data_IF_651742824247
#
_entry.id   IF_651742824247
#
_cell.length_a   1.000
_cell.length_b   1.000
_cell.length_c   1.000
_cell.angle_alpha   90.00
_cell.angle_beta   90.00
_cell.angle_gamma   90.00
#
_symmetry.space_group_name_H-M   'P 1'
#
loop_
_entity.id
_entity.type
_entity.pdbx_description
1 polymer ?
#
# COMPACT_ATOMS: atom_id res chain seq x y z
N UNK A 1 0.12 -7.66 42.76
CA UNK A 1 -0.16 -7.01 41.71
C UNK A 1 0.58 -6.76 40.54
N UNK A 2 0.02 -7.39 39.39
CA UNK A 2 0.78 -7.16 38.13
C UNK A 2 1.11 -6.10 37.68
N UNK A 3 1.66 -5.00 37.57
CA UNK A 3 1.72 -3.45 36.55
C UNK A 3 1.78 -4.18 35.62
N UNK A 4 0.63 -3.52 34.72
CA UNK A 4 0.64 -3.45 33.88
C UNK A 4 1.39 -2.98 32.55
N UNK A 5 2.38 -3.45 32.34
CA UNK A 5 3.35 -2.31 31.64
C UNK A 5 2.31 -1.88 30.58
N UNK A 6 2.84 -0.54 30.31
CA UNK A 6 2.15 0.26 29.11
C UNK A 6 2.42 -0.27 27.66
N UNK A 7 1.41 -0.43 27.58
CA UNK A 7 1.47 -0.52 25.52
C UNK A 7 2.29 0.20 25.40
N UNK A 8 3.46 0.60 24.66
CA UNK A 8 4.43 1.53 24.03
C UNK A 8 3.70 2.03 23.01
N UNK A 9 3.16 3.37 23.17
CA UNK A 9 2.49 4.15 21.57
C UNK A 9 3.30 4.09 20.41
N UNK A 10 2.70 3.73 19.47
CA UNK A 10 2.68 4.09 18.35
C UNK A 10 3.48 5.22 17.57
N UNK A 11 4.47 5.57 17.32
CA UNK A 11 4.84 7.16 17.02
C UNK A 11 3.41 7.66 15.63
N UNK A 12 3.34 8.54 15.88
CA UNK A 12 2.57 9.18 15.41
C UNK A 12 2.27 8.76 13.43
N UNK A 13 3.69 9.40 13.25
CA UNK A 13 3.96 9.47 11.91
C UNK A 13 3.68 7.52 11.10
N UNK A 14 4.48 6.59 11.81
CA UNK A 14 3.77 5.68 11.73
C UNK A 14 2.63 4.86 11.81
N UNK A 15 1.70 5.63 12.61
CA UNK A 15 -0.03 5.53 12.67
C UNK A 15 -0.13 6.14 11.65
N UNK A 16 -0.01 7.35 10.99
CA UNK A 16 -0.11 7.84 10.16
C UNK A 16 0.21 7.56 8.77
N UNK A 17 1.13 6.59 8.42
CA UNK A 17 1.99 5.53 7.59
C UNK A 17 0.85 4.57 7.47
N UNK A 18 0.05 3.53 8.66
CA UNK A 18 -0.82 2.44 8.75
C UNK A 18 -1.99 2.84 8.26
N UNK A 19 -2.31 4.20 8.56
CA UNK A 19 -3.71 4.79 8.11
C UNK A 19 -4.16 5.49 6.54
N UNK A 20 -2.71 5.38 6.14
CA UNK A 20 -2.08 5.78 4.50
C UNK A 20 -2.68 3.93 4.19
N UNK A 21 -1.65 2.94 4.22
CA UNK A 21 -1.75 1.53 3.76
C UNK A 21 -3.52 1.05 4.16
N UNK A 22 -3.85 1.72 5.05
CA UNK A 22 -5.37 1.12 5.30
C UNK A 22 -6.52 1.51 4.33
N UNK A 23 -5.85 2.74 4.22
CA UNK A 23 -7.36 3.70 2.96
C UNK A 23 -6.75 3.08 1.55
N UNK A 24 -5.41 2.72 1.29
CA UNK A 24 -5.31 2.22 -0.16
C UNK A 24 -5.37 0.93 -0.15
N UNK A 25 -5.52 -0.24 1.05
CA UNK A 25 -6.43 -1.00 0.58
C UNK A 25 -7.55 -1.57 0.92
N UNK A 26 -8.17 -0.56 1.63
CA UNK A 26 -9.63 -0.04 1.12
C UNK A 26 -10.11 0.05 -0.33
N UNK A 27 -9.62 1.00 -0.70
CA UNK A 27 -9.50 1.30 -1.63
C UNK A 27 -9.56 0.35 -3.59
N UNK A 28 -7.95 -0.62 -2.68
CA UNK A 28 -7.86 -1.45 -3.66
C UNK A 28 -8.95 -3.06 -3.69
N UNK A 29 -9.56 -3.02 -2.59
CA UNK A 29 -10.77 -3.51 -2.16
C UNK A 29 -12.20 -3.53 -3.17
N UNK A 30 -12.48 -2.55 -3.24
CA UNK A 30 -13.28 -1.63 -3.73
C UNK A 30 -12.97 -1.94 -5.32
N UNK A 31 -11.83 -1.03 -6.10
CA UNK A 31 -11.60 -1.82 -7.00
C UNK A 31 -11.75 -3.07 -7.60
N UNK A 32 -10.73 -3.70 -6.35
CA UNK A 32 -11.13 -5.69 -6.97
C UNK A 32 -12.76 -6.16 -6.96
N UNK A 33 -13.27 -5.50 -6.32
CA UNK A 33 -15.00 -6.03 -6.07
C UNK A 33 -15.45 -5.33 -7.06
N UNK A 34 -15.47 -4.21 -7.78
CA UNK A 34 -15.98 -3.40 -9.30
C UNK A 34 -15.71 -4.55 -10.14
N UNK A 35 -14.20 -5.00 -10.34
CA UNK A 35 -13.83 -5.82 -11.61
C UNK A 35 -14.12 -6.89 -11.36
N UNK A 36 -14.32 -7.57 -10.14
CA UNK A 36 -14.60 -8.66 -9.81
C UNK A 36 -15.90 -8.87 -10.71
N UNK A 37 -17.11 -8.10 -10.41
CA UNK A 37 -18.25 -8.01 -11.23
C UNK A 37 -18.16 -8.50 -12.40
N UNK A 38 -17.35 -7.59 -13.61
CA UNK A 38 -17.21 -7.98 -14.46
C UNK A 38 -17.13 -9.21 -15.19
N UNK A 39 -15.71 -9.78 -14.05
CA UNK A 39 -15.79 -11.00 -14.43
C UNK A 39 -16.26 -12.09 -14.59
N UNK A 40 -17.04 -12.04 -13.22
CA UNK A 40 -18.44 -12.71 -12.86
C UNK A 40 -19.77 -12.46 -14.13
N UNK A 41 -19.71 -11.34 -14.85
CA UNK A 41 -20.58 -11.10 -15.97
C UNK A 41 -20.48 -12.06 -17.20
N UNK A 42 -18.77 -12.36 -17.19
CA UNK A 42 -18.61 -13.24 -18.47
C UNK A 42 -17.67 -12.66 -19.28
N UNK A 43 -17.17 -11.40 -19.40
CA UNK A 43 -16.34 -10.68 -19.99
C UNK A 43 -14.93 -10.67 -20.03
N UNK A 44 -14.52 -12.02 -19.60
CA UNK A 44 -13.44 -12.48 -19.44
C UNK A 44 -12.28 -12.91 -20.49
N UNK A 45 -11.41 -11.84 -20.61
CA UNK A 45 -10.19 -12.16 -21.51
C UNK A 45 -8.63 -12.59 -20.88
N UNK A 46 -8.06 -13.14 -21.49
CA UNK A 46 -6.61 -14.14 -20.42
C UNK A 46 -5.86 -12.29 -20.37
N UNK A 47 -5.79 -11.32 -20.95
CA UNK A 47 -5.56 -9.64 -20.76
C UNK A 47 -5.99 -9.52 -18.78
N UNK A 48 -7.50 -9.90 -18.98
CA UNK A 48 -8.10 -9.03 -17.77
C UNK A 48 -8.00 -9.93 -16.58
N UNK A 49 -7.82 -11.17 -16.82
CA UNK A 49 -7.21 -12.28 -15.46
C UNK A 49 -5.97 -12.09 -14.97
N UNK A 50 -4.78 -11.58 -16.16
CA UNK A 50 -3.41 -11.37 -15.79
C UNK A 50 -3.69 -9.77 -15.22
N UNK A 51 -4.14 -9.13 -15.26
CA UNK A 51 -4.37 -7.57 -14.63
C UNK A 51 -5.65 -7.85 -13.29
N UNK A 52 -6.62 -8.68 -13.33
CA UNK A 52 -7.49 -9.48 -12.01
C UNK A 52 -6.25 -9.69 -10.88
N UNK A 53 -5.29 -10.86 -11.53
CA UNK A 53 -4.69 -11.39 -10.30
C UNK A 53 -2.74 -10.27 -10.13
N UNK A 54 -3.14 -9.52 -10.97
CA UNK A 54 -2.03 -8.37 -10.20
C UNK A 54 -2.47 -7.57 -9.06
N UNK A 55 -3.65 -7.53 -9.53
CA UNK A 55 -4.83 -6.69 -8.50
C UNK A 55 -5.13 -7.28 -7.02
N UNK A 56 -5.21 -8.71 -7.10
CA UNK A 56 -5.76 -9.29 -5.94
C UNK A 56 -4.36 -9.77 -5.38
N UNK A 57 -2.93 -9.60 -5.82
CA UNK A 57 -1.85 -10.07 -5.35
C UNK A 57 -1.83 -8.55 -4.46
N UNK A 58 -1.96 -7.54 -4.84
CA UNK A 58 -1.89 -6.17 -3.97
C UNK A 58 -2.42 -6.70 -3.15
N UNK A 59 -3.86 -6.37 -3.02
CA UNK A 59 -5.11 -6.41 -1.64
C UNK A 59 -4.50 -7.74 -0.89
N UNK A 60 -3.53 -8.49 -1.04
CA UNK A 60 -3.05 -9.82 -0.19
C UNK A 60 -1.88 -9.27 0.36
N UNK A 61 -0.92 -8.71 -0.74
CA UNK A 61 0.29 -8.20 0.25
C UNK A 61 -0.25 -6.99 1.55
N UNK A 62 -0.91 -6.26 0.51
CA UNK A 62 -1.32 -4.88 1.57
C UNK A 62 -2.04 -5.23 2.69
N UNK A 63 -3.13 -6.24 2.42
CA UNK A 63 -3.89 -6.78 3.85
C UNK A 63 -3.21 -7.22 4.76
N UNK A 64 -2.12 -8.04 4.61
CA UNK A 64 -0.46 -9.13 5.09
C UNK A 64 0.19 -7.70 5.72
N UNK A 65 0.02 -6.83 5.19
CA UNK A 65 1.08 -5.99 6.10
C UNK A 65 0.98 -4.90 6.50
N UNK A 66 -0.90 -4.52 6.63
CA UNK A 66 -1.95 -3.82 7.60
C UNK A 66 -2.19 -4.70 8.71
N UNK A 67 -2.14 -6.10 8.76
CA UNK A 67 -2.61 -7.13 9.62
C UNK A 67 -0.93 -6.98 10.46
N UNK A 68 -0.03 -6.79 9.97
CA UNK A 68 1.60 -7.24 10.41
C UNK A 68 2.09 -6.29 10.99
N UNK A 69 1.44 -5.18 10.82
CA UNK A 69 2.07 -3.60 11.01
C UNK A 69 2.20 -3.52 12.44
N UNK A 70 1.66 -4.23 13.44
CA UNK A 70 1.84 -3.96 15.06
C UNK A 70 3.07 -4.95 15.22
N UNK A 71 3.78 -6.17 14.26
CA UNK A 71 4.53 -6.75 14.60
C UNK A 71 5.97 -5.97 15.14
N UNK A 72 5.88 -4.37 14.79
CA UNK A 72 7.35 -4.19 14.87
C UNK A 72 8.56 -4.87 14.44
N UNK A 73 8.78 -5.82 13.49
CA UNK A 73 9.82 -6.53 12.65
C UNK A 73 10.00 -5.95 11.27
N UNK A 74 11.42 -5.31 11.14
CA UNK A 74 12.10 -4.76 10.35
C UNK A 74 11.86 -5.38 9.02
N UNK A 75 11.61 -7.09 8.40
CA UNK A 75 11.00 -6.88 7.56
C UNK A 75 9.62 -6.23 6.76
N UNK A 76 8.58 -6.04 7.81
CA UNK A 76 7.28 -5.72 7.34
C UNK A 76 7.56 -4.01 7.10
N UNK A 77 8.32 -2.91 7.63
CA UNK A 77 9.04 -2.07 7.19
C UNK A 77 9.07 -2.15 5.46
N UNK A 78 10.00 -3.02 5.12
CA UNK A 78 10.85 -3.11 4.22
C UNK A 78 10.43 -3.46 2.72
N UNK A 79 9.23 -4.47 2.92
CA UNK A 79 7.98 -4.84 2.20
C UNK A 79 7.15 -3.99 2.66
N UNK A 80 6.84 -3.33 2.64
CA UNK A 80 5.96 -1.65 2.97
C UNK A 80 6.62 -0.97 1.64
N UNK A 81 7.79 -0.56 2.28
CA UNK A 81 8.73 0.51 0.96
C UNK A 81 8.75 -0.07 -0.28
N UNK A 82 8.94 -1.72 -0.40
CA UNK A 82 8.80 -2.20 -1.53
C UNK A 82 7.59 -2.21 -2.18
N UNK A 83 6.17 -2.35 -1.58
CA UNK A 83 5.43 -1.98 -1.95
C UNK A 83 4.61 -0.78 -2.57
N UNK A 84 5.15 0.21 -1.51
CA UNK A 84 4.67 1.44 -2.19
C UNK A 84 5.71 2.04 -3.48
N UNK A 85 6.60 1.16 -3.22
CA UNK A 85 7.81 2.04 -4.58
C UNK A 85 7.42 1.38 -6.13
N UNK A 86 7.32 0.21 -5.97
CA UNK A 86 6.33 -0.44 -7.61
C UNK A 86 5.16 0.09 -7.40
N UNK A 87 4.13 0.38 -6.54
CA UNK A 87 3.23 1.23 -6.82
C UNK A 87 3.31 2.41 -7.38
N UNK A 88 4.50 3.60 -7.17
CA UNK A 88 4.79 4.81 -7.73
C UNK A 88 5.24 4.24 -8.38
N UNK A 89 6.16 3.32 -9.18
CA UNK A 89 7.12 3.47 -10.32
C UNK A 89 6.09 2.88 -11.13
N UNK A 90 5.00 2.19 -10.75
CA UNK A 90 4.09 1.19 -11.68
C UNK A 90 2.95 2.72 -12.52
N UNK A 91 3.08 3.65 -11.51
CA UNK A 91 2.26 4.65 -11.95
C UNK A 91 2.89 5.92 -12.85
N UNK A 92 3.94 6.09 -12.64
CA UNK A 92 4.74 7.18 -13.42
C UNK A 92 5.16 6.01 -14.52
N UNK A 93 5.60 4.68 -14.53
CA UNK A 93 5.51 3.81 -16.13
C UNK A 93 4.60 3.81 -16.45
N UNK A 94 3.09 3.56 -16.14
CA UNK A 94 1.92 3.72 -16.73
C UNK A 94 1.47 5.14 -17.57
N UNK A 95 1.90 6.18 -16.96
CA UNK A 95 1.73 7.41 -17.17
C UNK A 95 2.60 7.88 -18.68
N UNK A 96 3.99 7.24 -18.65
CA UNK A 96 4.97 7.69 -19.69
C UNK A 96 4.46 6.57 -20.79
N UNK A 97 4.16 5.62 -20.52
CA UNK A 97 3.78 4.83 -21.48
C UNK A 97 2.15 5.29 -22.30
N UNK A 98 1.49 6.02 -21.72
CA UNK A 98 0.25 6.41 -22.16
C UNK A 98 0.21 7.67 -22.90
N UNK A 99 1.30 8.40 -22.71
CA UNK A 99 2.01 9.76 -22.56
C UNK A 99 1.19 10.61 -22.20
N UNK A 100 0.59 10.25 -21.11
CA UNK A 100 0.03 11.47 -19.99
C UNK A 100 1.40 11.61 -18.88
N UNK A 101 2.83 11.88 -19.13
CA UNK A 101 3.73 12.22 -18.19
C UNK A 101 3.55 13.68 -17.82
N UNK A 102 2.59 14.02 -16.89
CA UNK A 102 2.66 15.31 -16.54
C UNK A 102 2.35 16.13 -14.80
N UNK A 103 2.83 17.20 -14.90
CA UNK A 103 2.22 17.64 -13.74
C UNK A 103 1.35 16.48 -12.71
N UNK A 104 -0.53 16.60 -13.39
CA UNK A 104 -1.25 16.49 -13.34
C UNK A 104 -1.40 14.83 -12.68
N UNK A 105 -0.87 13.99 -13.57
CA UNK A 105 -0.76 12.52 -13.03
C UNK A 105 0.60 12.42 -11.44
N UNK A 106 1.20 13.30 -11.42
CA UNK A 106 2.34 13.56 -10.56
C UNK A 106 2.05 13.93 -9.06
N UNK A 107 0.83 14.72 -9.14
CA UNK A 107 0.32 15.23 -7.90
C UNK A 107 -1.52 14.93 -7.68
N UNK A 108 -1.70 13.54 -8.83
CA UNK A 108 -2.63 12.32 -8.52
C UNK A 108 -2.65 11.84 -7.11
N UNK A 109 -4.15 11.72 -6.45
CA UNK A 109 -3.91 10.64 -4.82
C UNK A 109 -3.31 9.47 -5.43
N UNK A 110 -3.52 8.81 -6.37
CA UNK A 110 -2.79 7.47 -6.30
C UNK A 110 -1.19 7.60 -7.02
N UNK A 111 -0.77 8.66 -6.81
CA UNK A 111 0.93 8.68 -7.29
C UNK A 111 0.98 9.30 -5.29
N UNK A 112 0.26 10.52 -4.75
CA UNK A 112 1.01 11.47 -3.68
C UNK A 112 1.09 10.52 -2.25
N UNK A 113 -0.48 9.36 -2.33
CA UNK A 113 -0.49 8.82 -0.65
C UNK A 113 0.32 8.26 -0.80
N UNK A 114 0.85 6.70 -1.77
CA UNK A 114 1.91 5.96 -1.86
C UNK A 114 3.30 6.55 -1.73
N UNK A 115 3.84 7.74 -2.06
CA UNK A 115 4.94 8.72 -1.58
C UNK A 115 5.03 9.31 -0.07
N UNK A 116 4.13 9.31 0.54
CA UNK A 116 3.75 10.09 1.83
C UNK A 116 3.76 9.14 2.72
N UNK A 117 3.62 8.08 2.47
CA UNK A 117 3.73 6.38 2.95
C UNK A 117 5.31 6.10 2.85
N UNK A 118 5.56 5.74 1.44
CA UNK A 118 6.99 5.98 1.45
C UNK A 118 8.26 6.83 2.54
N UNK A 119 7.53 8.29 1.92
CA UNK A 119 8.74 9.35 2.82
C UNK A 119 8.37 9.16 4.74
N UNK A 120 6.96 8.59 4.80
CA UNK A 120 7.19 8.09 6.33
C UNK A 120 7.56 6.91 6.74
N UNK A 121 8.09 5.80 5.99
CA UNK A 121 8.77 4.39 6.02
C UNK A 121 10.51 4.68 6.09
N UNK A 122 10.49 5.89 5.90
CA UNK A 122 11.80 6.11 5.31
C UNK A 122 12.68 7.24 6.71
N UNK A 123 11.33 7.67 7.53
CA UNK A 123 12.12 8.53 8.89
C UNK A 123 12.82 7.82 9.98
N UNK A 124 13.63 8.08 9.98
CA UNK A 124 14.32 7.45 11.60
C UNK A 124 13.11 6.97 12.91
N UNK A 125 11.95 7.67 12.64
CA UNK A 125 11.02 7.33 13.83
C UNK A 125 10.39 5.67 13.05
N UNK A 126 10.47 5.80 11.84
CA UNK A 126 9.85 4.53 11.69
C UNK A 126 11.17 3.37 11.79
N UNK A 127 12.10 3.53 11.49
CA UNK A 127 13.04 2.96 11.54
C UNK A 127 13.15 2.37 12.76
N UNK A 128 13.46 3.39 13.93
CA UNK A 128 13.00 2.89 15.80
C UNK A 128 12.41 2.35 15.88
N UNK A 129 10.94 2.20 15.01
CA UNK A 129 9.86 1.20 15.63
C UNK A 129 9.96 0.28 14.88
N UNK A 130 10.50 0.27 13.88
CA UNK A 130 10.22 -0.98 13.05
C UNK A 130 11.77 -2.00 13.12
N UNK A 131 12.82 -2.01 14.19
CA UNK A 131 14.22 -2.35 14.32
C UNK A 131 13.99 -3.07 15.70
N UNK A 132 12.58 -3.49 16.09
CA UNK A 132 12.51 -3.83 17.35
C UNK A 132 11.83 -5.54 17.44
#
# INVERSE_FOLDING_TARGET
MTDAIPAERMPAAVQAARAGATLQLGFALLLFAMTGADAVAGAVTPMFLVWLLQLLLVVVIMGLLVFRWSSRRKWVRWCAVAVEAVTVGGNVVAAAISGELGWGTLVNLGAVLPVAILVILLTPSAARWFDR
#
